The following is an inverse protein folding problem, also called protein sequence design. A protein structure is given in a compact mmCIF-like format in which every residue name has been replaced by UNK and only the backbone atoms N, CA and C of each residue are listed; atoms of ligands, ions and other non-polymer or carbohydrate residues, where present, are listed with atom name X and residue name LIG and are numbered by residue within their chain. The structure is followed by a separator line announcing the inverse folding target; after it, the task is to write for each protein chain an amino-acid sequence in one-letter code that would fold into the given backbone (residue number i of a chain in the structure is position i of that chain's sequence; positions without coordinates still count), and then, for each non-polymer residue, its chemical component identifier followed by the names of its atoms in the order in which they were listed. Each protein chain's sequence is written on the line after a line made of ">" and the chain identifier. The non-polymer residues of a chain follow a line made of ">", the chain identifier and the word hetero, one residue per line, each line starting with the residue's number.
data_IF_482062624526
#
_entry.id   IF_482062624526
#
_cell.length_a   1.000
_cell.length_b   1.000
_cell.length_c   1.000
_cell.angle_alpha   90.00
_cell.angle_beta   90.00
_cell.angle_gamma   90.00
#
_symmetry.space_group_name_H-M   'P 1'
#
loop_
_entity.id
_entity.type
_entity.pdbx_description
1 polymer ?
#
# COMPACT_ATOMS: atom_id res chain seq x y z
N UNK A 1 23.13 -5.04 -9.40
CA UNK A 1 23.44 -5.66 -8.27
C UNK A 1 22.30 -5.96 -7.91
N UNK A 2 21.45 -6.74 -7.77
CA UNK A 2 19.87 -7.37 -7.18
C UNK A 2 18.98 -7.19 -7.89
N UNK A 3 18.66 -7.30 -9.52
CA UNK A 3 17.49 -7.68 -10.55
C UNK A 3 16.51 -8.30 -10.00
N UNK A 4 17.14 -9.36 -9.84
CA UNK A 4 16.72 -10.63 -9.21
C UNK A 4 15.76 -10.62 -7.49
N UNK A 5 16.35 -9.61 -7.04
CA UNK A 5 15.73 -9.67 -5.59
C UNK A 5 14.33 -8.49 -5.84
N UNK A 6 14.11 -7.57 -6.68
CA UNK A 6 13.29 -6.58 -7.01
C UNK A 6 12.10 -7.72 -8.25
N UNK A 7 13.00 -8.53 -8.66
CA UNK A 7 11.76 -9.35 -9.02
C UNK A 7 11.16 -10.05 -7.98
N UNK A 8 11.69 -10.95 -7.42
CA UNK A 8 11.21 -11.59 -6.05
C UNK A 8 10.44 -10.93 -5.60
N UNK A 9 10.24 -9.77 -5.28
CA UNK A 9 9.78 -8.84 -4.60
C UNK A 9 8.31 -8.35 -4.96
N UNK A 10 8.29 -8.08 -6.29
CA UNK A 10 7.45 -7.98 -6.87
C UNK A 10 6.30 -8.89 -6.92
N UNK A 11 6.90 -10.10 -7.27
CA UNK A 11 5.68 -11.35 -7.45
C UNK A 11 5.07 -11.22 -5.81
N UNK A 12 6.02 -11.40 -4.77
CA UNK A 12 5.66 -11.54 -3.80
C UNK A 12 4.75 -10.67 -3.32
N UNK A 13 4.51 -9.43 -3.29
CA UNK A 13 4.09 -8.00 -2.82
C UNK A 13 2.80 -8.41 -3.76
N UNK A 14 2.49 -8.92 -5.66
CA UNK A 14 1.30 -9.22 -5.89
C UNK A 14 0.55 -10.80 -5.53
N UNK A 15 1.50 -11.42 -5.13
CA UNK A 15 0.49 -12.19 -4.34
C UNK A 15 0.01 -12.29 -2.94
N UNK A 16 0.38 -11.45 -2.09
CA UNK A 16 -0.05 -10.75 -0.90
C UNK A 16 -1.52 -9.98 -1.55
N UNK A 17 -1.24 -8.97 -2.26
CA UNK A 17 -1.91 -8.14 -2.74
C UNK A 17 -3.66 -8.60 -3.30
N UNK A 18 -3.11 -10.04 -3.86
CA UNK A 18 -4.52 -10.99 -4.40
C UNK A 18 -5.10 -11.88 -3.33
N UNK A 19 -4.17 -12.24 -2.27
CA UNK A 19 -4.64 -13.05 -1.00
C UNK A 19 -5.41 -12.45 -0.53
N UNK A 20 -4.55 -11.32 0.41
CA UNK A 20 -5.42 -10.20 1.17
C UNK A 20 -6.18 -9.16 0.91
N UNK A 21 -6.38 -8.83 -0.35
CA UNK A 21 -6.80 -7.83 -1.29
C UNK A 21 -6.04 -6.47 -1.24
N UNK A 22 -6.86 -5.77 -2.17
CA UNK A 22 -5.97 -4.18 -2.65
C UNK A 22 -6.01 -3.44 -1.35
N UNK A 23 -3.87 -2.69 -1.25
CA UNK A 23 -4.06 -2.33 -0.11
C UNK A 23 -3.54 -3.11 0.93
N UNK A 24 -3.62 -4.60 1.18
CA UNK A 24 -3.11 -5.28 2.05
C UNK A 24 -1.58 -4.69 2.30
N UNK A 25 -0.79 -5.00 1.12
CA UNK A 25 0.99 -4.19 1.34
C UNK A 25 1.12 -2.92 0.07
N UNK A 26 1.82 -1.91 1.01
CA UNK A 26 2.00 -0.44 0.37
C UNK A 26 3.24 -0.07 0.71
N UNK A 27 4.00 0.59 -0.02
CA UNK A 27 5.25 1.03 0.29
C UNK A 27 4.86 2.61 1.12
N UNK A 28 5.93 2.95 2.08
CA UNK A 28 5.35 3.76 3.20
C UNK A 28 5.60 5.35 2.25
N UNK A 29 4.55 6.18 1.93
CA UNK A 29 4.71 6.99 1.51
C UNK A 29 4.15 6.96 -0.06
N UNK A 30 3.71 5.68 -0.54
CA UNK A 30 2.75 5.21 -1.85
C UNK A 30 1.21 6.15 -1.45
N UNK A 31 0.64 7.30 -1.98
CA UNK A 31 0.28 8.19 -1.81
C UNK A 31 -0.56 7.23 -2.62
N UNK A 32 -1.52 6.09 -2.85
CA UNK A 32 -2.17 5.68 -3.47
C UNK A 32 -3.34 6.29 -2.43
N UNK A 33 -4.76 6.95 -2.62
CA UNK A 33 -5.50 8.08 -2.53
C UNK A 33 -6.61 6.39 -2.46
N UNK A 34 -6.69 5.89 -1.06
CA UNK A 34 -7.98 4.82 -0.92
C UNK A 34 -9.02 5.84 -0.96
N UNK A 35 -9.95 5.74 -1.36
CA UNK A 35 -11.54 6.43 -1.36
C UNK A 35 -11.86 5.39 -0.42
N UNK A 36 -11.43 5.85 0.65
CA UNK A 36 -12.32 5.40 2.10
C UNK A 36 -12.93 6.42 2.50
N UNK A 37 -14.10 6.38 2.81
CA UNK A 37 -14.61 7.43 3.01
C UNK A 37 -14.28 7.73 5.13
N UNK A 38 -13.89 8.84 5.27
CA UNK A 38 -13.52 9.58 6.50
C UNK A 38 -14.21 9.94 7.31
N UNK A 39 -14.79 10.09 8.52
CA UNK A 39 -15.31 11.41 9.32
C UNK A 39 -14.07 12.13 10.01
N UNK A 40 -14.35 13.35 9.60
CA UNK A 40 -12.68 14.60 9.85
C UNK A 40 -13.21 14.16 11.53
N UNK A 41 -11.94 14.52 12.29
CA UNK A 41 -11.98 14.35 13.12
C UNK A 41 -12.04 15.60 14.16
N UNK A 42 -12.07 17.26 13.19
CA UNK A 42 -11.99 18.17 13.45
C UNK A 42 -10.48 18.57 13.58
N UNK A 43 -9.44 18.37 13.73
CA UNK A 43 -8.41 18.32 13.74
C UNK A 43 -7.49 18.55 12.71
N UNK A 44 -7.07 19.54 11.99
CA UNK A 44 -6.51 19.80 10.77
C UNK A 44 -5.24 18.95 10.40
N UNK A 45 -4.58 18.76 11.49
CA UNK A 45 -3.06 17.98 11.08
C UNK A 45 -3.40 16.43 10.80
N UNK A 46 -4.26 16.10 11.77
CA UNK A 46 -4.48 14.52 11.28
C UNK A 46 -5.80 14.03 11.04
N UNK A 47 -6.28 14.81 10.29
CA UNK A 47 -7.45 14.87 8.61
C UNK A 47 -6.88 14.74 7.59
#
# INVERSE_FOLDING_TARGET
>A
MNNEKDKALEVALGAIDKQFGKGSIMRMGDKQGLEIESIPTGALPLD
#
